data_IF_865677846844
#
_entry.id   IF_865677846844
#
_cell.length_a   1.000
_cell.length_b   1.000
_cell.length_c   1.000
_cell.angle_alpha   90.00
_cell.angle_beta   90.00
_cell.angle_gamma   90.00
#
_symmetry.space_group_name_H-M   'P 1'
#
loop_
_entity.id
_entity.type
_entity.pdbx_description
1 polymer ?
#
# COMPACT_ATOMS: atom_id res chain seq x y z
N UNK A 1 -1.56 4.11 11.07
CA UNK A 1 -0.32 2.75 10.82
C UNK A 1 0.46 3.20 12.56
N UNK A 2 0.90 1.86 12.64
CA UNK A 2 1.71 1.84 14.04
C UNK A 2 2.92 2.73 13.85
N UNK A 3 4.07 3.12 12.73
CA UNK A 3 4.72 3.77 12.69
C UNK A 3 4.30 5.07 11.94
N UNK A 4 3.29 5.27 12.01
CA UNK A 4 2.55 7.08 11.28
C UNK A 4 3.37 8.11 12.29
N UNK A 5 3.66 8.08 13.75
CA UNK A 5 3.76 9.23 13.71
C UNK A 5 5.51 9.26 13.84
N UNK A 6 6.44 8.30 13.91
CA UNK A 6 7.30 7.76 13.64
C UNK A 6 8.32 8.50 12.19
N UNK A 7 7.07 8.28 11.27
CA UNK A 7 7.58 8.95 9.70
C UNK A 7 7.18 10.01 10.06
N UNK A 8 6.02 11.27 10.56
CA UNK A 8 5.80 12.32 10.48
C UNK A 8 6.68 13.22 11.21
N UNK A 9 7.15 12.39 12.42
CA UNK A 9 8.51 12.93 13.00
C UNK A 9 9.41 12.97 12.60
N UNK A 10 9.48 11.98 11.44
CA UNK A 10 10.98 12.20 10.35
C UNK A 10 10.39 13.49 9.42
N UNK A 11 9.51 13.87 8.85
CA UNK A 11 9.00 14.54 7.81
C UNK A 11 8.94 15.85 8.32
N UNK A 12 8.78 15.96 9.63
CA UNK A 12 9.02 17.37 10.27
C UNK A 12 10.56 17.91 10.83
N UNK A 13 11.28 16.72 11.29
CA UNK A 13 12.80 16.87 10.67
C UNK A 13 12.98 17.36 9.63
N UNK A 14 12.48 15.99 8.70
CA UNK A 14 13.60 17.11 7.30
C UNK A 14 13.45 18.31 6.97
N UNK A 15 11.56 18.79 7.55
CA UNK A 15 11.60 20.29 6.92
C UNK A 15 12.59 21.32 7.70
N UNK A 16 12.64 20.64 8.89
CA UNK A 16 13.82 21.54 9.54
C UNK A 16 15.53 21.59 9.37
N UNK A 17 15.40 20.65 8.45
CA UNK A 17 16.48 20.66 7.52
C UNK A 17 17.05 21.09 6.70
N UNK A 18 15.20 21.27 5.69
CA UNK A 18 15.44 22.13 4.34
C UNK A 18 14.41 23.07 4.82
N UNK A 19 15.08 24.33 4.89
CA UNK A 19 13.76 25.53 5.15
C UNK A 19 12.79 25.64 3.98
N UNK A 20 13.14 25.35 3.18
CA UNK A 20 12.80 25.88 1.12
C UNK A 20 11.87 24.75 0.94
N UNK A 21 11.90 23.42 2.12
CA UNK A 21 10.62 22.30 1.72
C UNK A 21 8.69 23.28 2.13
N UNK A 22 7.90 23.31 1.56
CA UNK A 22 6.61 23.30 1.56
C UNK A 22 5.97 22.78 1.90
N UNK A 23 6.33 21.06 1.41
CA UNK A 23 5.44 19.83 1.89
C UNK A 23 6.43 18.57 1.83
N UNK A 24 6.18 17.58 2.98
CA UNK A 24 6.23 16.49 2.41
C UNK A 24 5.52 15.25 2.74
N UNK A 25 5.87 14.13 2.32
CA UNK A 25 4.46 12.87 2.21
C UNK A 25 5.01 11.74 2.41
N UNK A 26 4.81 10.80 2.85
CA UNK A 26 4.98 9.38 2.73
C UNK A 26 3.71 8.70 2.39
N UNK A 27 4.22 8.13 0.82
CA UNK A 27 2.71 7.02 0.58
C UNK A 27 3.41 5.81 0.49
N UNK A 28 2.62 4.67 0.10
CA UNK A 28 2.93 3.49 -0.49
C UNK A 28 3.12 3.88 -1.93
N UNK A 29 4.17 2.97 -2.60
CA UNK A 29 3.74 2.75 -4.02
C UNK A 29 2.57 2.85 -4.96
N UNK A 30 1.60 2.46 -4.07
CA UNK A 30 0.21 2.41 -4.44
C UNK A 30 -1.07 3.45 -4.95
N UNK A 31 -0.01 4.31 -3.84
CA UNK A 31 -0.25 6.09 -3.81
C UNK A 31 -1.44 5.71 -2.36
N UNK A 32 -1.15 4.99 -1.72
CA UNK A 32 -2.00 5.25 -0.22
C UNK A 32 -1.09 5.88 0.44
N UNK A 33 -1.20 7.16 1.52
CA UNK A 33 -0.87 7.91 2.23
C UNK A 33 -0.29 7.40 3.74
N UNK A 34 0.94 7.15 4.14
CA UNK A 34 0.90 7.09 5.10
C UNK A 34 1.34 8.07 5.98
N UNK A 35 1.68 8.97 5.91
CA UNK A 35 1.93 10.10 6.58
C UNK A 35 2.17 11.37 5.61
N UNK A 36 1.50 12.38 6.20
CA UNK A 36 2.24 13.74 5.46
C UNK A 36 2.38 15.13 6.60
N UNK A 37 3.10 16.11 5.95
CA UNK A 37 3.16 17.79 6.26
C UNK A 37 3.02 18.01 5.23
N UNK A 38 1.88 18.33 4.57
CA UNK A 38 1.96 19.34 3.46
C UNK A 38 0.32 20.53 2.97
N UNK A 39 1.25 21.53 3.44
CA UNK A 39 0.11 22.46 4.01
C UNK A 39 -0.41 22.45 2.60
N UNK A 40 -1.51 23.17 2.41
CA UNK A 40 -2.36 23.75 1.00
C UNK A 40 -2.12 22.74 0.13
N UNK A 41 -2.23 21.50 0.26
CA UNK A 41 -2.27 20.58 -0.89
C UNK A 41 -2.86 19.44 -0.38
N UNK A 42 -3.56 19.20 -0.98
CA UNK A 42 -4.38 17.68 -0.76
C UNK A 42 -3.06 16.59 -0.85
N UNK A 43 -3.18 15.80 0.44
CA UNK A 43 -2.12 14.48 0.23
C UNK A 43 -2.64 13.67 -0.21
N UNK A 44 -4.17 13.21 -0.79
CA UNK A 44 -4.41 11.78 -1.26
C UNK A 44 -3.65 11.94 -2.83
N UNK A 45 -4.10 12.97 -3.55
CA UNK A 45 -3.67 13.52 -4.48
C UNK A 45 -2.53 13.49 -5.05
N UNK A 46 -1.65 14.33 -4.14
CA UNK A 46 -0.03 13.83 -4.34
C UNK A 46 0.25 12.40 -4.50
N UNK A 47 -0.23 11.74 -3.73
CA UNK A 47 -0.03 10.34 -3.32
C UNK A 47 -0.42 9.77 -4.97
N UNK A 48 -1.53 9.97 -5.58
CA UNK A 48 -1.49 9.00 -6.35
C UNK A 48 -0.81 9.70 -7.70
N UNK A 49 -0.63 10.84 -7.65
CA UNK A 49 0.15 11.36 -9.13
C UNK A 49 1.24 10.95 -8.62
N UNK A 50 1.83 11.12 -7.21
CA UNK A 50 3.43 10.40 -7.25
C UNK A 50 3.31 8.71 -8.06
N UNK A 51 2.51 7.94 -7.46
CA UNK A 51 2.36 6.03 -7.80
C UNK A 51 2.34 6.48 -9.29
N UNK A 52 1.46 7.13 -9.85
CA UNK A 52 1.09 7.31 -11.67
C UNK A 52 2.67 7.84 -11.88
N UNK A 53 3.24 8.63 -11.50
CA UNK A 53 5.01 9.34 -12.47
C UNK A 53 6.16 8.50 -11.55
N UNK A 54 6.13 7.43 -11.00
CA UNK A 54 6.77 6.61 -10.98
C UNK A 54 6.92 5.60 -11.16
N UNK A 55 5.49 5.22 -11.79
CA UNK A 55 5.36 4.00 -12.97
C UNK A 55 6.07 4.47 -14.23
N UNK A 56 5.98 5.33 -14.69
CA UNK A 56 5.86 6.09 -15.94
C UNK A 56 7.54 6.18 -15.42
N UNK A 57 7.98 6.30 -14.77
CA UNK A 57 9.74 7.02 -14.60
C UNK A 57 10.50 5.48 -14.14
N UNK A 58 10.06 4.99 -13.92
CA UNK A 58 10.18 3.28 -13.91
C UNK A 58 10.66 2.87 -15.36
N UNK A 59 9.54 2.80 -15.92
CA UNK A 59 9.50 1.99 -17.22
C UNK A 59 10.66 2.89 -17.91
N UNK A 60 10.27 4.29 -18.04
CA UNK A 60 11.44 5.12 -18.66
C UNK A 60 12.61 4.86 -18.87
N UNK A 61 13.61 4.61 -17.02
CA UNK A 61 14.73 4.44 -16.88
C UNK A 61 15.08 2.83 -17.57
N UNK A 62 14.08 2.11 -17.60
CA UNK A 62 14.54 0.71 -17.87
C UNK A 62 14.60 0.80 -19.75
N UNK A 63 13.53 1.44 -20.08
CA UNK A 63 13.47 1.57 -21.79
C UNK A 63 14.96 2.57 -22.55
N UNK A 64 15.38 3.66 -21.83
CA UNK A 64 16.22 4.08 -22.02
C UNK A 64 17.64 3.59 -21.35
N UNK A 65 17.80 3.02 -20.87
CA UNK A 65 19.04 1.62 -20.36
C UNK A 65 19.61 2.63 -19.28
N UNK A 66 18.93 3.05 -18.65
CA UNK A 66 19.43 3.91 -17.22
C UNK A 66 19.52 3.10 -16.00
N UNK A 67 19.09 2.01 -16.49
CA UNK A 67 18.44 1.27 -15.11
C UNK A 67 17.67 1.33 -13.71
N UNK A 68 18.09 0.73 -12.74
CA UNK A 68 16.75 0.99 -11.64
C UNK A 68 16.83 2.66 -11.49
N UNK A 69 15.64 3.26 -11.34
CA UNK A 69 14.82 4.33 -10.98
C UNK A 69 15.54 4.99 -9.72
N UNK A 70 16.21 5.77 -9.83
CA UNK A 70 17.12 6.38 -8.33
C UNK A 70 16.29 7.40 -7.42
N UNK A 71 15.24 8.48 -7.95
CA UNK A 71 14.74 9.31 -7.83
C UNK A 71 13.97 9.81 -8.94
N UNK A 72 12.95 10.53 -8.68
CA UNK A 72 12.14 11.82 -9.76
C UNK A 72 11.98 13.07 -9.15
N UNK A 73 12.64 13.65 -10.21
CA UNK A 73 12.69 15.12 -10.26
C UNK A 73 12.05 16.41 -11.53
N UNK A 74 10.54 16.89 -10.51
CA UNK A 74 10.01 17.68 -11.45
C UNK A 74 10.03 18.68 -11.39
N UNK A 75 10.60 19.73 -12.07
CA UNK A 75 10.55 21.22 -11.80
C UNK A 75 9.86 21.91 -12.48
N UNK A 76 8.88 22.59 -11.35
CA UNK A 76 7.65 23.81 -12.54
C UNK A 76 8.37 25.20 -12.49
N UNK A 77 7.33 26.19 -12.81
CA UNK A 77 7.91 27.45 -12.53
C UNK A 77 8.15 27.69 -10.86
N UNK A 78 7.56 27.52 -10.02
CA UNK A 78 7.19 27.81 -8.66
C UNK A 78 8.01 27.09 -8.07
N UNK A 79 8.84 25.95 -8.41
CA UNK A 79 9.91 25.15 -7.58
C UNK A 79 9.48 23.42 -8.00
N UNK A 80 9.96 22.84 -7.03
CA UNK A 80 10.37 21.23 -6.81
C UNK A 80 9.09 20.36 -6.47
N UNK A 81 9.44 19.03 -7.64
CA UNK A 81 8.69 18.08 -6.70
C UNK A 81 9.38 16.69 -7.02
N UNK A 82 9.90 16.70 -5.47
CA UNK A 82 11.35 15.26 -5.63
C UNK A 82 10.73 13.97 -4.89
N UNK A 83 10.65 13.10 -5.67
CA UNK A 83 10.06 11.95 -4.88
C UNK A 83 11.60 10.88 -4.80
N UNK A 84 11.33 10.23 -3.87
CA UNK A 84 12.55 9.17 -3.35
C UNK A 84 12.00 7.97 -3.04
N UNK A 85 12.54 6.54 -3.16
CA UNK A 85 12.53 5.60 -2.50
C UNK A 85 12.36 5.53 -0.89
N UNK A 86 11.71 4.72 -0.62
CA UNK A 86 11.49 4.82 0.88
C UNK A 86 11.21 3.36 1.66
N UNK A 87 12.33 2.00 1.30
CA UNK A 87 12.27 1.09 1.52
C UNK A 87 12.01 0.23 0.46
N UNK A 88 10.57 -0.82 0.99
CA UNK A 88 10.63 -1.56 -0.61
C UNK A 88 8.86 -1.32 -0.78
N UNK A 89 8.32 -0.67 -0.24
CA UNK A 89 6.80 -0.59 -0.40
C UNK A 89 6.31 0.92 -0.14
N UNK A 90 7.48 1.66 -0.33
CA UNK A 90 6.84 3.15 0.40
C UNK A 90 7.68 4.00 -0.30
N UNK A 91 7.11 5.29 -1.06
CA UNK A 91 8.01 6.49 -1.26
C UNK A 91 7.66 7.72 -0.47
N UNK A 92 8.74 8.84 -0.60
CA UNK A 92 9.19 10.09 0.03
C UNK A 92 8.87 11.15 -1.50
N UNK A 93 7.92 12.31 -1.53
CA UNK A 93 7.40 12.89 -1.95
C UNK A 93 7.81 14.42 -0.98
N UNK A 94 8.67 14.97 -1.74
CA UNK A 94 8.85 16.80 -1.28
C UNK A 94 8.70 17.60 -2.12
N UNK A 95 7.57 18.48 -1.51
CA UNK A 95 7.34 19.69 -2.16
C UNK A 95 8.55 21.15 -1.96
N UNK A 96 9.20 21.42 -2.95
CA UNK A 96 9.84 22.84 -2.82
C UNK A 96 10.21 23.69 -3.31
N UNK A 97 10.44 24.87 -3.02
CA UNK A 97 10.63 26.29 -3.75
C UNK A 97 11.55 25.82 -4.53
N UNK A 98 11.46 27.51 -5.63
CA UNK A 98 12.30 27.41 -6.43
C UNK A 98 13.62 27.96 -6.24
N UNK A 99 14.44 28.06 -5.31
CA UNK A 99 15.31 28.39 -4.89
C UNK A 99 15.60 27.50 -3.85
N UNK A 100 15.08 26.06 -4.05
CA UNK A 100 15.86 25.15 -2.93
C UNK A 100 17.34 24.92 -3.33
N UNK A 101 18.19 24.69 -2.35
CA UNK A 101 19.24 24.33 -2.91
C UNK A 101 19.32 22.53 -3.33
N UNK A 102 18.82 22.64 -4.63
CA UNK A 102 18.62 20.88 -5.18
C UNK A 102 20.21 20.04 -4.57
N UNK A 103 20.98 19.76 -4.52
CA UNK A 103 22.00 19.12 -3.88
C UNK A 103 21.86 18.83 -2.58
N UNK A 104 21.10 19.61 -1.66
CA UNK A 104 20.55 19.72 -0.67
C UNK A 104 19.31 18.80 -0.42
N UNK A 105 18.35 18.76 -0.82
CA UNK A 105 17.16 18.46 -1.57
C UNK A 105 17.59 16.88 -1.50
N UNK A 106 18.31 16.62 -2.52
CA UNK A 106 18.36 15.26 -2.61
C UNK A 106 19.58 14.45 -1.61
N UNK A 107 20.53 15.00 -1.24
CA UNK A 107 21.54 14.33 -0.24
C UNK A 107 19.95 14.21 1.15
N UNK A 108 19.39 15.38 1.52
CA UNK A 108 18.51 15.36 2.74
C UNK A 108 16.98 13.99 2.72
N UNK A 109 16.59 14.29 1.46
CA UNK A 109 15.75 13.63 0.55
C UNK A 109 15.66 12.02 1.09
N UNK A 110 17.28 11.73 0.26
CA UNK A 110 18.16 9.75 0.11
C UNK A 110 18.24 9.48 1.56
N UNK A 111 18.48 10.47 2.31
CA UNK A 111 18.59 10.53 4.29
C UNK A 111 17.63 9.96 4.76
N UNK A 112 16.40 11.39 4.70
CA UNK A 112 14.84 10.67 5.27
C UNK A 112 13.90 9.83 4.09
N UNK A 113 14.26 9.22 3.45
CA UNK A 113 13.53 8.31 2.33
C UNK A 113 14.28 6.90 3.19
N UNK A 114 15.45 6.47 3.28
CA UNK A 114 16.13 5.80 4.15
C UNK A 114 15.36 5.24 5.21
N UNK A 115 15.39 6.45 6.25
CA UNK A 115 14.83 6.09 7.52
C UNK A 115 13.39 5.83 7.49
N UNK A 116 12.44 6.41 6.78
CA UNK A 116 11.22 6.31 6.43
C UNK A 116 10.76 4.80 5.90
N UNK A 117 12.24 4.30 4.97
CA UNK A 117 11.69 2.64 4.37
C UNK A 117 12.13 2.05 5.71
N UNK A 118 12.86 2.20 6.89
CA UNK A 118 13.42 1.32 7.92
C UNK A 118 12.35 1.24 8.46
N UNK A 119 11.80 2.25 8.63
CA UNK A 119 9.89 2.20 9.88
C UNK A 119 8.97 1.03 8.77
N UNK A 120 9.02 2.01 7.38
CA UNK A 120 7.97 0.98 6.89
C UNK A 120 8.24 -0.11 6.97
N UNK A 121 9.53 -1.22 6.73
CA UNK A 121 9.48 -2.32 6.33
C UNK A 121 10.35 -3.20 7.50
N UNK A 122 9.98 -2.36 8.82
CA UNK A 122 10.04 -3.04 10.30
C UNK A 122 8.61 -3.45 10.21
N UNK A 123 7.55 -2.44 9.74
CA UNK A 123 6.17 -2.59 10.54
C UNK A 123 5.39 -3.99 9.26
N UNK A 124 6.09 -3.49 7.87
CA UNK A 124 5.78 -4.69 7.13
C UNK A 124 5.99 -6.64 7.77
N UNK A 125 7.44 -6.02 7.96
CA UNK A 125 7.73 -7.76 8.61
C UNK A 125 6.84 -7.94 10.26
N UNK A 126 6.77 -7.05 10.45
CA UNK A 126 5.75 -7.45 12.31
C UNK A 126 4.35 -8.00 11.54
N UNK A 127 3.78 -7.10 10.92
CA UNK A 127 2.38 -8.01 10.63
C UNK A 127 2.42 -8.95 9.37
N UNK A 128 3.51 -9.34 8.92
CA UNK A 128 3.45 -10.88 8.26
C UNK A 128 3.86 -12.09 9.44
N UNK A 129 4.73 -11.66 10.47
CA UNK A 129 5.02 -12.35 11.22
C UNK A 129 3.94 -12.85 12.20
N UNK A 130 2.62 -11.84 12.63
CA UNK A 130 1.51 -11.89 12.85
C UNK A 130 0.50 -12.29 12.20
N UNK A 131 0.39 -12.51 10.98
CA UNK A 131 -0.11 -13.12 10.16
C UNK A 131 0.26 -14.56 10.18
N UNK A 132 1.31 -15.43 9.35
CA UNK A 132 1.93 -16.30 10.08
C UNK A 132 1.57 -17.42 11.38
N UNK A 133 1.84 -16.40 12.60
CA UNK A 133 1.48 -17.32 13.80
C UNK A 133 0.01 -17.20 14.00
N UNK A 134 -1.06 -16.50 13.18
CA UNK A 134 -2.35 -16.92 13.38
C UNK A 134 -2.85 -17.96 12.33
N UNK A 135 -2.30 -18.22 11.02
CA UNK A 135 -2.12 -19.08 10.40
C UNK A 135 -1.90 -20.62 10.98
N UNK A 136 -0.93 -20.44 11.60
CA UNK A 136 -0.12 -21.69 12.85
C UNK A 136 -1.12 -22.30 13.30
N UNK A 137 -1.88 -21.03 14.41
CA UNK A 137 -2.65 -21.30 15.34
C UNK A 137 -4.24 -21.40 15.62
N UNK A 138 -4.47 -22.11 13.39
CA UNK A 138 -5.69 -22.19 13.66
C UNK A 138 -5.89 -23.75 13.72
N UNK A 139 -6.13 -24.71 14.55
CA UNK A 139 -6.47 -26.15 14.73
C UNK A 139 -7.39 -26.77 13.99
N UNK A 140 -7.16 -27.78 12.82
CA UNK A 140 -8.28 -28.47 12.10
C UNK A 140 -8.95 -28.66 12.66
N UNK A 141 -10.34 -27.93 13.30
CA UNK A 141 -11.61 -28.34 13.89
C UNK A 141 -12.77 -28.91 12.33
N UNK A 142 -12.16 -29.69 11.56
CA UNK A 142 -13.06 -30.18 10.90
C UNK A 142 -13.32 -31.78 11.35
N UNK A 143 -14.41 -31.83 12.63
CA UNK A 143 -14.27 -32.95 13.08
C UNK A 143 -15.75 -33.75 12.40
N UNK A 144 -15.41 -34.94 11.42
CA UNK A 144 -16.15 -35.20 10.46
C UNK A 144 -17.72 -35.60 11.06
N UNK A 145 -18.68 -35.32 11.15
CA UNK A 145 -20.22 -36.05 11.51
C UNK A 145 -19.92 -36.95 11.03
N UNK A 146 -21.21 -38.31 11.71
CA UNK A 146 -21.09 -39.19 10.36
C UNK A 146 -22.32 -39.45 9.53
N UNK A 147 -22.08 -39.25 8.65
CA UNK A 147 -23.53 -39.27 8.08
C UNK A 147 -24.21 -40.45 8.10
N UNK A 148 -25.44 -40.59 8.86
CA UNK A 148 -26.25 -41.40 9.02
C UNK A 148 -26.73 -42.09 7.64
N UNK A 149 -26.59 -42.92 6.76
CA UNK A 149 -26.72 -43.50 5.59
C UNK A 149 -28.42 -44.01 6.22
N UNK A 150 -29.61 -43.61 5.31
CA UNK A 150 -30.70 -43.89 5.54
C UNK A 150 -31.50 -44.77 4.36
N UNK A 151 -31.36 -46.16 4.29
CA UNK A 151 -31.61 -47.33 3.95
C UNK A 151 -33.26 -46.95 3.46
N UNK A 152 -33.17 -46.52 1.92
CA UNK A 152 -34.87 -46.86 1.37
C UNK A 152 -35.62 -48.13 1.17
N UNK A 153 -36.48 -48.20 1.96
CA UNK A 153 -37.57 -49.35 1.92
C UNK A 153 -38.11 -49.40 0.48
N UNK A 154 -38.65 -50.20 0.18
CA UNK A 154 -39.37 -50.73 -1.28
C UNK A 154 -40.74 -50.60 -1.22
N UNK A 155 -41.72 -49.67 -1.76
CA UNK A 155 -43.19 -49.55 -1.79
C UNK A 155 -44.09 -50.71 -2.93
N UNK A 156 -44.70 -51.46 -2.29
CA UNK A 156 -45.19 -52.79 -2.65
C UNK A 156 -47.08 -51.84 -3.56
N UNK A 157 -46.96 -52.50 -4.29
CA UNK A 157 -47.83 -52.34 -5.64
C UNK A 157 -49.28 -52.84 -4.39
N UNK A 158 -50.55 -52.09 -5.09
CA UNK A 158 -51.71 -52.06 -4.10
C UNK A 158 -52.84 -51.56 -4.79
N UNK A 159 -53.63 -52.18 -6.16
CA UNK A 159 -54.43 -52.18 -6.67
C UNK A 159 -55.49 -51.47 -5.65
N UNK A 160 -56.76 -50.76 -6.63
CA UNK A 160 -58.34 -50.49 -6.24
C UNK A 160 -58.87 -49.56 -7.63
N UNK A 161 -59.28 -49.87 -8.49
CA UNK A 161 -60.17 -48.65 -9.35
C UNK A 161 -61.69 -49.37 -8.86
N UNK A 162 -62.98 -49.06 -9.47
CA UNK A 162 -63.43 -47.71 -9.89
C UNK A 162 -64.11 -46.54 -9.91
N UNK A 163 -64.91 -45.94 -10.31
CA UNK A 163 -66.06 -45.62 -11.12
C UNK A 163 -66.79 -44.15 -10.68
N UNK A 164 -67.26 -43.72 -12.27
CA UNK A 164 -68.17 -43.01 -12.41
C UNK A 164 -68.24 -41.36 -11.88
N UNK A 165 -68.66 -39.95 -12.85
CA UNK A 165 -69.39 -40.00 -13.59
C UNK A 165 -69.36 -38.57 -13.89
N UNK A 166 -69.98 -37.79 -15.23
CA UNK A 166 -70.57 -36.71 -15.78
C UNK A 166 -70.63 -35.65 -14.99
N UNK A 167 -70.65 -34.60 -15.39
CA UNK A 167 -71.19 -33.53 -16.34
C UNK A 167 -69.82 -32.45 -16.99
#
# INVERSE_FOLDING_TARGET
MAAEPEILDELRRLRARVPQLTGALAASVDGLVLAHDTPGVEPESVAALTATALGVAVRMADVTGQGDLRELLVRGVYGYVATYAAGRTAVLTLLAQDRVNVGRLHLEGRRAGARIGELVDAEATARDAGKAAARTAKPAARTAAPRTRTTRAPRTTGTSAPTTTES
#
